data_IF_717439875849
#
_entry.id   IF_717439875849
#
_cell.length_a   1.000
_cell.length_b   1.000
_cell.length_c   1.000
_cell.angle_alpha   90.00
_cell.angle_beta   90.00
_cell.angle_gamma   90.00
#
_symmetry.space_group_name_H-M   'P 1'
#
loop_
_entity.id
_entity.type
_entity.pdbx_description
1 polymer ?
#
# COMPACT_ATOMS: atom_id res chain seq x y z
N UNK A 1 8.00 -9.81 19.21
CA UNK A 1 9.19 -9.29 17.65
C UNK A 1 9.04 -8.05 17.54
N UNK A 2 9.99 -7.71 17.68
CA UNK A 2 10.49 -6.22 16.94
C UNK A 2 10.71 -6.24 15.37
N UNK A 3 9.55 -6.17 14.56
CA UNK A 3 9.84 -5.45 13.62
C UNK A 3 10.30 -4.55 12.87
N UNK A 4 10.60 -4.11 11.54
CA UNK A 4 11.36 -2.67 11.39
C UNK A 4 10.71 -2.38 9.63
N UNK A 5 9.95 -1.52 9.41
CA UNK A 5 9.53 -1.00 7.68
C UNK A 5 10.26 0.01 8.09
N UNK A 6 11.09 0.17 6.48
CA UNK A 6 11.25 0.91 5.55
C UNK A 6 10.52 1.58 4.30
N UNK A 7 10.00 2.61 3.82
CA UNK A 7 9.34 2.68 2.42
C UNK A 7 9.85 3.72 1.85
N UNK A 8 9.83 3.32 0.69
CA UNK A 8 10.50 5.05 -0.34
C UNK A 8 9.28 5.05 -1.19
N UNK A 9 9.11 6.40 -1.64
CA UNK A 9 7.88 6.43 -2.84
C UNK A 9 9.08 8.05 -3.41
N UNK A 10 8.42 7.43 -5.02
CA UNK A 10 9.18 8.28 -6.16
C UNK A 10 8.51 8.14 -7.13
N UNK A 11 8.30 9.29 -7.98
CA UNK A 11 7.83 9.68 -9.34
C UNK A 11 9.44 9.35 -10.51
N UNK A 12 9.08 8.68 -11.42
CA UNK A 12 10.06 8.88 -12.23
C UNK A 12 9.59 8.07 -13.72
N UNK A 13 9.72 8.05 -14.83
CA UNK A 13 10.02 7.91 -16.15
C UNK A 13 7.92 7.52 -16.28
N UNK A 14 7.14 8.27 -15.77
CA UNK A 14 5.76 8.45 -15.86
C UNK A 14 5.04 7.11 -14.89
N UNK A 15 6.25 6.37 -13.73
CA UNK A 15 5.85 5.70 -13.09
C UNK A 15 5.67 6.45 -11.67
N UNK A 16 4.62 5.70 -10.68
CA UNK A 16 4.74 5.98 -8.73
C UNK A 16 5.46 4.92 -8.79
N UNK A 17 6.97 4.89 -8.47
CA UNK A 17 7.64 3.54 -7.50
C UNK A 17 7.18 4.14 -5.94
N UNK A 18 6.96 2.75 -5.71
CA UNK A 18 6.78 2.72 -4.16
C UNK A 18 7.67 1.41 -3.46
N UNK A 19 7.95 1.10 -2.61
CA UNK A 19 8.82 -0.10 -2.48
C UNK A 19 8.64 0.08 -0.58
N UNK A 20 8.82 -0.99 -0.10
CA UNK A 20 9.10 -1.54 1.23
C UNK A 20 10.38 -2.69 1.59
N UNK A 21 10.82 -2.26 2.91
CA UNK A 21 11.62 -3.06 3.15
C UNK A 21 11.16 -3.71 4.64
N UNK A 22 10.23 -4.97 4.89
CA UNK A 22 9.66 -5.42 6.00
C UNK A 22 10.94 -6.64 6.51
N UNK A 23 11.36 -6.38 7.80
CA UNK A 23 12.19 -7.35 8.56
C UNK A 23 11.62 -7.93 9.47
N UNK A 24 10.58 -8.76 9.63
CA UNK A 24 9.93 -9.59 10.69
C UNK A 24 10.53 -11.02 11.26
N UNK A 25 10.66 -11.38 12.12
CA UNK A 25 11.34 -12.76 12.57
C UNK A 25 10.33 -13.79 12.59
N UNK A 26 8.94 -13.35 12.17
CA UNK A 26 8.03 -14.49 12.46
C UNK A 26 7.50 -14.63 11.40
N UNK A 27 7.69 -14.46 10.17
CA UNK A 27 6.90 -14.60 8.80
C UNK A 27 6.29 -15.65 8.79
N UNK A 28 4.70 -14.89 8.39
CA UNK A 28 3.33 -15.77 7.58
C UNK A 28 3.20 -15.77 6.34
N UNK A 29 3.71 -16.64 5.51
CA UNK A 29 3.50 -16.67 3.91
C UNK A 29 2.80 -18.07 3.37
N UNK A 30 1.58 -18.15 2.65
CA UNK A 30 1.20 -18.75 2.10
C UNK A 30 -0.42 -19.49 2.28
N UNK A 31 -0.81 -20.06 1.48
CA UNK A 31 -2.37 -20.21 1.41
C UNK A 31 -2.42 -21.42 2.53
N UNK A 32 -2.19 -21.64 3.44
CA UNK A 32 -2.90 -22.92 3.94
C UNK A 32 -2.55 -22.06 5.67
N UNK A 33 -2.43 -20.86 5.96
CA UNK A 33 -3.01 -20.26 7.09
C UNK A 33 -3.58 -19.13 6.67
N UNK A 34 -4.33 -19.42 5.76
CA UNK A 34 -5.42 -18.40 4.95
C UNK A 34 -5.16 -16.89 5.31
N UNK A 35 -4.14 -16.32 5.70
CA UNK A 35 -3.57 -15.44 6.15
C UNK A 35 -2.08 -14.70 5.76
N UNK A 36 -1.71 -13.98 4.99
CA UNK A 36 -0.37 -13.38 4.93
C UNK A 36 0.28 -12.32 5.33
N UNK A 37 1.37 -12.42 5.59
CA UNK A 37 1.89 -10.59 5.79
C UNK A 37 1.78 -10.19 4.89
N UNK A 38 1.71 -8.30 5.25
CA UNK A 38 2.46 -7.69 4.02
C UNK A 38 1.98 -6.04 4.30
N UNK A 39 2.12 -5.40 3.27
CA UNK A 39 2.13 -3.67 3.71
C UNK A 39 0.94 -3.49 2.43
N UNK A 40 0.48 -2.31 2.69
CA UNK A 40 -0.17 -1.72 2.46
C UNK A 40 -0.11 -0.39 2.08
N UNK A 41 -0.17 -0.03 0.99
CA UNK A 41 -0.03 1.47 0.48
C UNK A 41 -0.90 2.34 0.38
N UNK A 42 -1.54 3.06 0.79
CA UNK A 42 -2.62 4.25 0.25
C UNK A 42 -2.46 5.35 -0.02
N UNK A 43 -2.95 5.84 -1.09
CA UNK A 43 -2.14 7.37 -1.62
C UNK A 43 -4.38 7.73 -2.07
N UNK A 44 -4.34 9.08 -1.34
CA UNK A 44 -4.92 9.76 -2.16
C UNK A 44 -4.56 10.83 -3.31
N UNK A 45 -4.86 10.71 -3.95
CA UNK A 45 -4.11 11.26 -5.21
C UNK A 45 -5.15 12.56 -5.57
N UNK A 46 -6.04 13.29 -4.78
CA UNK A 46 -6.65 14.35 -5.52
C UNK A 46 -6.30 15.28 -3.88
N UNK A 47 -6.44 15.08 -2.86
CA UNK A 47 -5.64 15.48 -1.56
C UNK A 47 -6.82 16.11 -1.40
N UNK A 48 -8.16 15.68 -1.12
CA UNK A 48 -9.20 16.80 -0.98
C UNK A 48 -9.91 16.62 0.28
N UNK A 49 -9.17 16.41 1.12
CA UNK A 49 -9.05 16.14 2.73
C UNK A 49 -10.72 15.11 3.10
N UNK A 50 -10.97 13.91 2.63
CA UNK A 50 -12.20 13.26 2.79
C UNK A 50 -12.00 12.51 3.80
N UNK A 51 -13.34 12.88 4.99
CA UNK A 51 -13.62 12.02 6.09
C UNK A 51 -13.45 10.54 5.90
N UNK A 52 -14.10 9.82 4.86
CA UNK A 52 -13.53 8.60 4.25
C UNK A 52 -13.44 8.26 2.93
N UNK A 53 -13.08 6.86 2.45
CA UNK A 53 -12.68 6.82 1.73
C UNK A 53 -13.51 7.17 0.23
N UNK A 54 -12.70 7.19 -0.94
CA UNK A 54 -13.44 7.81 -1.89
C UNK A 54 -13.20 8.01 -3.52
N UNK A 55 -13.54 8.00 -4.42
CA UNK A 55 -12.89 7.90 -5.96
C UNK A 55 -11.49 9.00 -5.93
N UNK A 56 -10.57 7.90 -6.61
CA UNK A 56 -9.27 9.04 -6.48
C UNK A 56 -8.45 8.83 -4.90
N UNK A 57 -9.04 7.67 -4.25
CA UNK A 57 -8.25 6.96 -3.29
C UNK A 57 -8.23 5.69 -3.27
N UNK A 58 -6.62 5.51 -3.70
CA UNK A 58 -6.53 3.76 -3.55
C UNK A 58 -5.65 3.40 -2.48
N UNK A 59 -5.78 1.89 -2.49
CA UNK A 59 -5.30 1.00 -1.65
C UNK A 59 -4.61 0.09 -2.19
N UNK A 60 -3.50 -0.17 -2.31
CA UNK A 60 -2.53 -1.55 -3.12
C UNK A 60 -1.88 -2.66 -1.40
N UNK A 61 -2.53 -3.20 -1.73
CA UNK A 61 -2.33 -4.25 -0.42
C UNK A 61 -1.07 -5.02 -1.16
N UNK A 62 -0.09 -5.61 -0.69
CA UNK A 62 1.00 -6.17 -1.40
C UNK A 62 1.40 -7.00 -0.17
N UNK A 63 1.32 -8.40 -0.30
CA UNK A 63 1.73 -10.00 0.30
C UNK A 63 3.18 -10.00 0.54
N UNK A 64 3.78 -10.58 1.77
CA UNK A 64 4.77 -11.33 1.34
C UNK A 64 4.91 -12.42 0.09
N UNK A 65 4.02 -13.02 -0.29
CA UNK A 65 4.04 -13.57 -1.09
C UNK A 65 4.03 -13.27 -2.31
N UNK A 66 3.98 -12.30 -2.63
CA UNK A 66 3.94 -11.93 -4.09
C UNK A 66 2.77 -11.34 -4.18
N UNK A 67 1.24 -11.82 -3.61
CA UNK A 67 0.08 -11.02 -3.64
C UNK A 67 0.09 -9.60 -3.96
N UNK A 68 -0.72 -9.16 -5.18
CA UNK A 68 -1.37 -8.25 -4.92
C UNK A 68 -2.69 -7.47 -5.24
N UNK A 69 -3.33 -6.99 -4.26
CA UNK A 69 -4.91 -6.74 -4.32
C UNK A 69 -4.49 -4.99 -4.45
N UNK A 70 -6.08 -4.74 -5.54
CA UNK A 70 -5.68 -3.07 -5.58
C UNK A 70 -6.98 -2.57 -5.64
N UNK A 71 -7.32 -1.45 -4.48
CA UNK A 71 -8.81 -0.87 -4.32
C UNK A 71 -8.87 0.36 -4.64
N UNK A 72 -10.19 1.01 -5.27
CA UNK A 72 -10.53 2.38 -4.89
C UNK A 72 -11.24 2.50 -4.01
N UNK A 73 -11.60 3.98 -3.40
CA UNK A 73 -12.61 4.24 -2.54
C UNK A 73 -13.72 4.63 -3.18
N UNK A 74 -14.94 4.45 -2.84
CA UNK A 74 -16.35 4.15 -3.54
C UNK A 74 -16.99 4.67 -2.47
N UNK A 75 -17.65 5.97 -2.05
CA UNK A 75 -18.53 6.51 -0.86
C UNK A 75 -18.39 5.75 0.09
N UNK A 76 -16.93 5.78 0.85
CA UNK A 76 -17.11 5.23 2.09
C UNK A 76 -16.51 3.62 2.07
N UNK A 77 -16.70 3.46 0.96
CA UNK A 77 -16.58 1.45 1.05
C UNK A 77 -15.27 1.25 0.07
N UNK A 78 -14.44 0.46 0.21
CA UNK A 78 -13.25 0.11 -0.71
C UNK A 78 -14.05 -0.75 -1.75
N UNK A 79 -13.37 -0.90 -3.40
CA UNK A 79 -13.99 -1.62 -4.34
C UNK A 79 -12.80 -1.73 -4.89
N UNK A 80 -12.66 -3.76 -5.20
CA UNK A 80 -11.50 -3.89 -5.44
C UNK A 80 -11.31 -3.88 -7.27
N UNK A 81 -10.50 -3.19 -7.82
CA UNK A 81 -10.07 -3.20 -9.14
C UNK A 81 -9.48 -4.70 -9.83
N UNK A 82 -10.33 -5.07 -10.60
CA UNK A 82 -10.12 -6.34 -11.32
C UNK A 82 -9.38 -6.08 -12.48
N UNK A 83 -8.24 -6.83 -13.32
CA UNK A 83 -8.16 -7.11 -14.40
C UNK A 83 -7.01 -5.72 -14.55
N UNK A 84 -6.02 -5.41 -13.38
CA UNK A 84 -4.79 -4.86 -13.76
C UNK A 84 -4.16 -5.52 -14.27
N UNK A 85 -3.70 -4.98 -15.35
CA UNK A 85 -2.10 -5.36 -15.99
C UNK A 85 -1.04 -4.65 -16.26
N UNK A 86 -1.40 -3.30 -15.88
CA UNK A 86 -0.47 -2.28 -16.62
C UNK A 86 0.43 -1.79 -15.01
N UNK A 87 0.37 -2.60 -13.85
CA UNK A 87 0.83 -2.43 -12.63
C UNK A 87 1.59 -3.41 -12.79
N UNK A 88 3.56 -3.48 -12.42
CA UNK A 88 4.27 -3.81 -12.10
C UNK A 88 4.55 -4.21 -10.60
N UNK A 89 5.02 -5.60 -9.68
CA UNK A 89 5.22 -5.69 -8.82
C UNK A 89 6.68 -6.63 -8.91
N UNK A 90 7.31 -6.48 -8.03
CA UNK A 90 8.69 -7.51 -7.57
C UNK A 90 8.37 -7.51 -6.62
N UNK A 91 8.88 -9.29 -5.60
CA UNK A 91 8.79 -9.18 -4.47
C UNK A 91 10.69 -10.06 -4.31
N UNK A 92 10.67 -10.16 -2.89
CA UNK A 92 11.61 -10.53 -2.44
C UNK A 92 11.82 -11.41 -1.19
N UNK A 93 11.07 -12.36 -0.86
CA UNK A 93 11.52 -13.30 0.12
C UNK A 93 12.37 -13.69 0.91
N UNK A 94 12.93 -13.37 2.41
CA UNK A 94 13.89 -14.29 2.76
C UNK A 94 12.97 -14.79 4.10
N UNK A 95 14.44 -15.72 4.72
CA UNK A 95 13.75 -16.22 5.92
C UNK A 95 13.03 -15.10 6.94
N UNK A 96 13.73 -13.88 7.08
CA UNK A 96 13.35 -12.98 8.33
C UNK A 96 13.03 -11.67 8.02
N UNK A 97 12.77 -11.70 6.49
CA UNK A 97 12.40 -10.11 5.92
C UNK A 97 11.51 -10.60 4.35
N UNK A 98 10.65 -9.60 3.93
CA UNK A 98 10.62 -9.36 2.65
C UNK A 98 10.79 -8.51 2.23
N UNK A 99 10.96 -8.19 0.86
CA UNK A 99 10.90 -6.47 0.22
C UNK A 99 9.85 -6.70 -0.83
N UNK A 100 9.21 -5.70 -0.92
CA UNK A 100 8.26 -5.24 -2.30
C UNK A 100 8.68 -4.04 -3.05
N UNK A 101 8.53 -4.44 -4.32
CA UNK A 101 8.43 -2.67 -5.57
C UNK A 101 7.55 -3.11 -5.90
N UNK A 102 6.59 -2.04 -6.34
CA UNK A 102 5.55 -1.73 -7.03
C UNK A 102 6.10 -0.07 -8.27
N UNK A 103 6.03 -0.68 -9.33
CA UNK A 103 5.65 0.66 -9.86
C UNK A 103 4.41 0.91 -10.82
N UNK A 104 4.06 1.98 -10.22
CA UNK A 104 2.11 2.37 -11.20
C UNK A 104 2.54 3.19 -12.07
N UNK A 105 1.78 2.85 -13.53
CA UNK A 105 1.97 4.04 -14.29
C UNK A 105 1.08 5.31 -13.87
N UNK A 106 1.68 6.33 -14.54
CA UNK A 106 0.68 7.30 -13.74
C UNK A 106 -0.86 7.66 -14.41
N UNK A 107 -1.04 7.23 -15.84
CA UNK A 107 -2.60 6.79 -16.69
C UNK A 107 -3.37 5.93 -15.84
N UNK A 108 -2.75 5.25 -15.02
CA UNK A 108 -3.54 4.71 -14.13
C UNK A 108 -4.53 5.11 -13.15
N UNK A 109 -4.26 6.54 -12.76
CA UNK A 109 -4.84 7.37 -11.89
C UNK A 109 -5.79 7.87 -12.78
N UNK A 110 -7.17 8.11 -11.85
CA UNK A 110 -8.07 9.47 -12.58
C UNK A 110 -7.40 10.98 -12.63
N UNK A 111 -6.52 11.00 -11.70
CA UNK A 111 -6.02 12.04 -11.75
C UNK A 111 -4.94 12.23 -12.06
N UNK A 112 -4.40 13.31 -12.31
CA UNK A 112 -3.61 13.65 -13.46
C UNK A 112 -2.37 14.26 -12.56
N UNK A 113 -1.20 13.32 -12.21
CA UNK A 113 -0.29 13.39 -11.05
C UNK A 113 0.58 14.26 -11.54
N UNK A 114 1.16 15.19 -11.38
CA UNK A 114 2.07 16.29 -11.93
C UNK A 114 3.02 16.78 -11.00
N UNK A 115 4.47 16.46 -11.26
CA UNK A 115 4.90 17.91 -10.31
C UNK A 115 4.62 19.08 -9.36
N UNK A 116 5.05 18.89 -8.55
CA UNK A 116 4.70 19.92 -7.36
C UNK A 116 3.03 19.58 -6.79
N UNK A 117 1.80 18.52 -7.40
CA UNK A 117 1.27 18.48 -6.84
C UNK A 117 1.24 17.63 -5.08
N UNK A 118 0.43 17.84 -4.53
CA UNK A 118 0.07 17.18 -3.29
C UNK A 118 -0.90 16.08 -3.62
N UNK A 119 -0.12 14.99 -2.55
CA UNK A 119 -1.00 13.65 -2.51
C UNK A 119 -0.90 13.66 -0.76
N UNK A 120 -1.90 12.61 -0.59
CA UNK A 120 -1.78 11.86 0.63
C UNK A 120 -1.58 10.73 0.75
N UNK A 121 -0.46 10.47 1.59
CA UNK A 121 -0.19 8.70 1.57
C UNK A 121 -0.21 8.61 3.11
N UNK A 122 -0.52 7.21 3.24
CA UNK A 122 -0.82 6.33 4.13
C UNK A 122 -0.02 4.79 3.75
N UNK A 123 0.89 4.27 5.18
CA UNK A 123 1.10 2.79 4.96
C UNK A 123 0.25 2.27 6.31
N UNK A 124 0.45 0.48 5.80
CA UNK A 124 -0.68 -0.23 6.87
C UNK A 124 0.56 -1.30 6.60
N UNK A 125 1.23 -1.55 7.92
CA UNK A 125 1.62 -3.28 8.18
C UNK A 125 0.46 -4.12 8.44
N UNK A 126 0.72 -5.25 7.74
CA UNK A 126 -0.39 -6.66 8.21
C UNK A 126 0.95 -7.61 8.59
N UNK A 127 0.36 -7.82 9.86
CA UNK A 127 1.32 -9.06 10.37
C UNK A 127 0.52 -9.82 11.05
N UNK A 128 0.60 -11.19 10.71
CA UNK A 128 -0.49 -12.68 10.38
C UNK A 128 0.46 -13.25 11.34
N UNK A 129 -0.01 -13.81 12.39
CA UNK A 129 0.49 -15.07 13.47
C UNK A 129 0.04 -16.75 13.26
N UNK A 130 0.42 -17.31 13.21
CA UNK A 130 0.83 -19.24 13.04
C UNK A 130 -0.97 -19.53 13.32
N UNK A 131 -1.37 -18.82 14.60
CA UNK A 131 -3.24 -19.12 15.11
C UNK A 131 -3.92 -18.67 13.81
N UNK A 132 -3.69 -17.72 12.60
CA UNK A 132 -4.61 -17.63 11.90
C UNK A 132 -5.26 -16.25 12.31
N UNK A 133 -4.26 -15.28 13.08
CA UNK A 133 -4.71 -13.98 13.75
C UNK A 133 -3.75 -13.16 12.64
N UNK A 134 -4.49 -11.87 12.25
CA UNK A 134 -3.65 -10.98 11.87
C UNK A 134 -4.23 -9.06 12.80
N UNK A 135 -3.03 -8.74 12.77
CA UNK A 135 -3.09 -7.18 13.13
C UNK A 135 -2.90 -6.31 12.42
N UNK A 136 -3.57 -5.13 11.60
CA UNK A 136 -3.18 -4.00 11.20
C UNK A 136 -2.52 -3.00 12.15
N UNK A 137 -1.56 -1.98 11.84
CA UNK A 137 -1.00 -1.12 12.32
C UNK A 137 -0.69 -0.06 11.14
N UNK A 138 -1.09 1.13 11.53
CA UNK A 138 -0.85 2.37 10.20
C UNK A 138 0.71 2.99 11.05
N UNK A 139 0.78 4.11 9.68
CA UNK A 139 1.89 4.93 10.28
C UNK A 139 1.35 5.85 11.00
N UNK A 140 1.73 6.13 12.14
CA UNK A 140 1.78 7.26 12.74
C UNK A 140 0.10 7.15 13.35
N UNK A 141 -0.49 8.40 13.53
CA UNK A 141 -1.91 8.74 13.86
C UNK A 141 -2.57 9.13 12.61
N UNK A 142 -2.26 8.19 11.56
CA UNK A 142 -3.27 7.87 10.14
C UNK A 142 -4.05 7.07 10.36
N UNK A 143 -5.50 7.01 10.01
CA UNK A 143 -6.61 5.92 10.02
C UNK A 143 -6.54 5.77 8.76
N UNK A 144 -6.46 4.14 8.32
CA UNK A 144 -6.18 4.12 7.23
C UNK A 144 -7.99 3.98 6.26
N UNK A 145 -8.89 4.23 6.77
CA UNK A 145 -10.47 4.60 6.43
C UNK A 145 -10.28 6.18 6.28
N UNK A 146 -9.78 6.90 6.62
CA UNK A 146 -9.76 8.84 6.81
C UNK A 146 -8.64 9.54 6.15
N UNK A 147 -8.93 9.68 4.47
CA UNK A 147 -7.98 10.03 3.85
C UNK A 147 -7.29 11.10 4.44
N UNK A 148 -7.90 12.20 5.12
CA UNK A 148 -7.78 13.84 6.08
C UNK A 148 -6.38 13.60 6.87
N UNK A 149 -6.01 12.32 7.27
CA UNK A 149 -5.62 11.95 8.15
C UNK A 149 -4.00 11.66 7.95
N UNK A 150 -3.83 11.38 6.19
CA UNK A 150 -3.24 10.62 5.63
C UNK A 150 -2.25 11.89 5.63
N UNK A 151 -0.49 11.48 5.69
CA UNK A 151 0.80 12.32 5.70
C UNK A 151 0.82 12.62 4.14
N UNK A 152 1.01 14.34 4.06
CA UNK A 152 1.81 14.90 3.10
C UNK A 152 2.78 14.11 1.81
N UNK A 153 2.28 14.15 0.97
CA UNK A 153 3.53 13.72 0.02
C UNK A 153 3.59 14.99 -1.03
N UNK A 154 4.94 15.02 -1.75
CA UNK A 154 4.94 15.89 -2.60
C UNK A 154 6.09 15.29 -3.79
N UNK A 155 5.29 15.26 -5.10
CA UNK A 155 5.46 14.71 -6.34
C UNK A 155 6.83 15.89 -6.70
N UNK A 156 8.01 15.18 -6.54
CA UNK A 156 9.15 16.33 -7.21
C UNK A 156 9.58 15.80 -8.45
#
# INVERSE_FOLDING_TARGET
>A
AMYSVQTNGRLYNNYLYLAAIVNDPELVVGAGSGTTDGIVFQLDTERKGYEATHYGVYSFHLGADGSLKVMEGEFGGWKELVGINSIQQKNQLSENSYMVELSVPLDFFNSKLVKGKQLGINFTLKNSFKNGYYFEENITSNDSDQPFSWCPFYIQ
#
